data_IF_303866606038
#
_entry.id   IF_303866606038
#
_cell.length_a   1.000
_cell.length_b   1.000
_cell.length_c   1.000
_cell.angle_alpha   90.00
_cell.angle_beta   90.00
_cell.angle_gamma   90.00
#
_symmetry.space_group_name_H-M   'P 1'
#
loop_
_entity.id
_entity.type
_entity.pdbx_description
1 polymer ?
#
# COMPACT_ATOMS: atom_id res chain seq x y z
N UNK A 1 -23.33 15.67 -54.44
CA UNK A 1 -24.06 14.95 -53.30
C UNK A 1 -22.80 14.37 -52.63
N UNK A 2 -21.60 14.91 -52.17
CA UNK A 2 -20.25 14.01 -51.43
C UNK A 2 -20.81 13.61 -49.86
N UNK A 3 -20.82 12.43 -49.67
CA UNK A 3 -21.20 12.01 -48.07
C UNK A 3 -19.66 12.30 -47.56
N UNK A 4 -19.64 13.13 -47.08
CA UNK A 4 -18.02 13.03 -46.24
C UNK A 4 -18.22 11.98 -45.21
N UNK A 5 -16.97 11.01 -45.43
CA UNK A 5 -16.68 10.08 -44.67
C UNK A 5 -16.03 10.93 -42.97
N UNK A 6 -17.00 10.91 -42.27
CA UNK A 6 -15.77 10.85 -40.69
C UNK A 6 -15.27 9.75 -40.37
N UNK A 7 -14.24 9.79 -40.33
CA UNK A 7 -13.57 8.71 -39.82
C UNK A 7 -14.11 8.87 -38.20
N UNK A 8 -15.00 7.90 -37.55
CA UNK A 8 -14.94 7.71 -36.31
C UNK A 8 -14.19 7.42 -35.72
N UNK A 9 -13.09 8.12 -35.15
CA UNK A 9 -11.65 7.80 -34.57
C UNK A 9 -12.23 7.65 -33.13
N UNK A 10 -12.78 6.72 -32.62
CA UNK A 10 -12.59 5.96 -31.26
C UNK A 10 -11.36 6.74 -30.75
N UNK A 11 -11.40 7.52 -30.25
CA UNK A 11 -10.37 7.74 -28.95
C UNK A 11 -10.20 6.29 -28.47
N UNK A 12 -8.81 5.98 -28.70
CA UNK A 12 -8.51 5.24 -27.61
C UNK A 12 -8.27 5.65 -26.16
N UNK A 13 -9.68 5.35 -25.20
CA UNK A 13 -10.02 5.47 -24.18
C UNK A 13 -8.73 4.57 -23.21
N UNK A 14 -7.90 6.03 -22.52
CA UNK A 14 -7.03 5.24 -21.79
C UNK A 14 -6.43 4.00 -21.74
N UNK A 15 -4.95 4.44 -22.02
CA UNK A 15 -4.05 3.71 -21.40
C UNK A 15 -3.75 4.29 -19.97
N UNK A 16 -5.04 3.99 -19.21
CA UNK A 16 -5.04 4.78 -17.76
C UNK A 16 -3.81 4.19 -16.96
N UNK A 17 -2.65 5.21 -16.01
CA UNK A 17 -1.64 4.98 -16.03
C UNK A 17 -1.92 3.73 -15.42
N UNK A 18 -0.64 2.46 -15.55
CA UNK A 18 -1.09 1.26 -13.96
C UNK A 18 -1.12 1.77 -12.82
N UNK A 19 -1.89 0.85 -12.30
CA UNK A 19 -2.45 1.39 -10.62
C UNK A 19 -1.21 1.28 -10.10
N UNK A 20 -1.55 2.75 -8.72
CA UNK A 20 -0.68 3.21 -8.24
C UNK A 20 -0.49 1.66 -7.14
N UNK A 21 0.45 0.94 -6.91
CA UNK A 21 0.65 -0.29 -5.74
C UNK A 21 1.72 -0.27 -4.58
N UNK A 22 1.07 0.19 -3.54
CA UNK A 22 2.23 0.02 -2.52
C UNK A 22 2.12 -1.31 -1.35
N UNK A 23 3.27 -1.26 -0.65
CA UNK A 23 3.63 -2.88 -0.33
C UNK A 23 3.87 -2.53 1.37
N UNK A 24 3.14 -2.77 1.94
CA UNK A 24 3.91 -2.57 3.52
C UNK A 24 4.45 -4.08 3.90
N UNK A 25 5.02 -3.91 4.88
CA UNK A 25 6.08 -5.45 5.08
C UNK A 25 5.98 -5.08 6.44
N UNK A 26 5.41 -5.80 7.40
CA UNK A 26 5.58 -5.64 9.13
C UNK A 26 6.44 -6.74 9.48
N UNK A 27 7.63 -6.12 9.83
CA UNK A 27 8.66 -7.15 10.34
C UNK A 27 8.63 -7.44 12.21
N UNK A 28 7.80 -8.32 12.49
CA UNK A 28 7.86 -8.31 13.85
C UNK A 28 9.16 -9.03 14.28
N UNK A 29 9.79 -8.53 15.04
CA UNK A 29 11.18 -9.00 16.36
C UNK A 29 10.57 -9.37 17.73
N UNK A 30 10.19 -10.42 17.88
CA UNK A 30 10.01 -10.28 19.72
C UNK A 30 11.32 -10.01 20.64
N UNK A 31 11.44 -9.06 21.61
CA UNK A 31 12.41 -8.34 22.28
C UNK A 31 13.30 -7.39 21.86
N UNK A 32 13.00 -6.81 19.88
CA UNK A 32 13.45 -6.05 19.70
C UNK A 32 12.23 -5.29 19.17
N UNK A 33 12.98 -4.12 18.30
CA UNK A 33 11.93 -2.88 17.59
C UNK A 33 11.58 -3.56 16.54
N UNK A 34 10.48 -3.73 15.95
CA UNK A 34 9.91 -3.81 14.95
C UNK A 34 9.89 -3.13 14.35
N UNK A 35 9.36 -3.46 12.73
CA UNK A 35 9.04 -2.02 11.51
C UNK A 35 8.47 -2.29 10.38
N UNK A 36 7.58 -1.03 10.27
CA UNK A 36 6.69 -1.65 9.12
C UNK A 36 7.46 -0.67 8.10
N UNK A 37 7.62 -1.47 6.84
CA UNK A 37 8.56 -1.35 5.52
C UNK A 37 7.55 -0.67 4.60
N UNK A 38 7.97 0.28 4.15
CA UNK A 38 6.67 1.01 2.98
C UNK A 38 7.09 0.95 1.89
N UNK A 39 7.17 0.13 0.83
CA UNK A 39 7.73 0.47 -0.94
C UNK A 39 6.62 0.98 -1.55
N UNK A 40 6.98 1.95 -1.78
CA UNK A 40 6.28 2.71 -3.13
C UNK A 40 6.84 2.32 -4.53
N UNK A 41 8.21 2.68 -4.39
CA UNK A 41 8.68 2.17 -6.15
C UNK A 41 10.21 1.20 -5.46
N UNK A 42 10.98 0.90 -6.50
CA UNK A 42 12.06 0.28 -5.97
C UNK A 42 13.34 1.61 -5.76
N UNK A 43 13.25 3.03 -5.63
CA UNK A 43 13.84 3.92 -5.00
C UNK A 43 13.00 4.71 -3.91
N UNK A 44 12.26 4.16 -3.47
CA UNK A 44 11.67 4.99 -2.60
C UNK A 44 10.46 4.08 -1.36
N UNK A 45 11.60 3.51 -0.71
CA UNK A 45 10.94 3.18 0.81
C UNK A 45 11.32 4.12 2.01
N UNK A 46 10.01 3.90 2.87
CA UNK A 46 9.84 3.85 4.40
C UNK A 46 9.76 3.22 5.31
N UNK A 47 10.74 3.61 6.59
CA UNK A 47 10.74 2.69 7.42
C UNK A 47 9.95 3.37 8.52
N UNK A 48 8.96 2.74 9.32
CA UNK A 48 8.60 2.98 10.91
C UNK A 48 9.10 1.85 11.72
N UNK A 49 9.80 2.33 12.73
CA UNK A 49 10.10 1.59 14.03
C UNK A 49 8.84 1.72 14.38
N UNK A 50 8.76 0.51 15.78
CA UNK A 50 7.91 0.74 16.90
C UNK A 50 8.43 -0.64 18.25
N UNK A 51 8.03 -0.16 19.19
CA UNK A 51 8.06 -1.12 20.00
C UNK A 51 6.69 -2.59 20.22
N UNK A 52 7.18 -3.29 19.58
CA UNK A 52 6.53 -4.46 19.67
C UNK A 52 6.86 -5.52 20.82
N UNK A 53 5.78 -6.01 21.36
CA UNK A 53 5.33 -7.46 22.40
C UNK A 53 4.30 -7.35 22.97
N UNK A 54 4.13 -8.72 23.55
CA UNK A 54 2.97 -8.77 24.02
C UNK A 54 2.28 -8.48 25.35
N UNK A 55 3.15 -7.37 25.69
CA UNK A 55 2.28 -6.62 26.72
C UNK A 55 1.73 -5.17 26.35
N UNK A 56 0.93 -4.93 27.21
CA UNK A 56 -0.24 -3.82 27.09
C UNK A 56 0.88 -2.75 26.52
N UNK A 57 1.58 -2.33 27.00
CA UNK A 57 2.76 -1.07 26.01
C UNK A 57 3.12 -1.48 24.17
N UNK A 58 3.25 -2.49 24.17
CA UNK A 58 4.04 -3.23 22.97
C UNK A 58 2.67 -3.23 22.32
N UNK A 59 1.36 -4.11 22.55
CA UNK A 59 0.25 -3.99 22.01
C UNK A 59 -0.42 -2.47 21.19
N UNK A 60 -0.65 -1.24 22.41
CA UNK A 60 -0.99 -0.70 22.17
C UNK A 60 -0.01 0.34 21.02
N UNK A 61 1.52 0.44 21.05
CA UNK A 61 2.42 0.78 20.01
C UNK A 61 2.65 0.27 19.05
N UNK A 62 1.95 -1.11 18.87
CA UNK A 62 1.57 -1.67 17.73
C UNK A 62 0.84 -1.42 16.77
N UNK A 63 -0.77 -0.85 17.52
CA UNK A 63 -1.91 -0.98 16.97
C UNK A 63 -1.67 0.70 16.52
N UNK A 64 -0.96 1.50 17.34
CA UNK A 64 -0.81 2.87 16.50
C UNK A 64 -0.09 3.24 15.41
N UNK A 65 1.21 2.06 15.41
CA UNK A 65 1.99 2.28 14.16
C UNK A 65 1.21 1.73 13.13
N UNK A 66 0.34 0.95 13.06
CA UNK A 66 -0.28 -0.03 12.16
C UNK A 66 -1.44 1.38 11.90
N UNK A 67 -1.98 1.82 12.64
CA UNK A 67 -3.06 2.67 12.30
C UNK A 67 -2.44 4.36 11.59
N UNK A 68 -1.12 4.44 12.12
CA UNK A 68 -0.53 5.60 11.08
C UNK A 68 -0.34 5.73 9.80
N UNK A 69 0.07 4.48 9.88
CA UNK A 69 0.30 3.84 8.21
C UNK A 69 -1.05 3.83 7.37
N UNK A 70 -1.86 2.72 7.86
CA UNK A 70 -3.34 2.91 7.66
C UNK A 70 -3.90 4.03 7.15
N UNK A 71 -3.57 5.06 8.16
CA UNK A 71 -4.61 6.78 7.66
C UNK A 71 -3.83 7.06 6.56
N UNK A 72 -2.37 7.31 7.15
CA UNK A 72 -1.38 7.86 5.55
C UNK A 72 -1.98 7.51 4.48
N UNK A 73 -1.92 6.34 4.23
CA UNK A 73 -2.09 5.74 2.71
C UNK A 73 -3.52 5.48 2.32
N UNK A 74 -4.95 6.04 3.25
CA UNK A 74 -6.14 5.81 3.26
C UNK A 74 -6.04 7.63 3.03
N UNK A 75 -5.28 8.24 3.24
CA UNK A 75 -5.33 10.25 3.06
C UNK A 75 -5.32 10.38 1.58
N UNK A 76 -4.06 9.55 1.14
CA UNK A 76 -2.83 9.61 -0.15
C UNK A 76 -3.92 8.97 -1.24
N UNK A 77 -5.56 8.42 -0.93
CA UNK A 77 -5.69 7.84 -1.86
C UNK A 77 -6.30 6.41 -1.96
N UNK A 78 -4.85 5.53 -1.13
CA UNK A 78 -5.17 4.11 -1.40
C UNK A 78 -5.93 3.72 -0.54
N UNK A 79 -6.63 2.38 -1.38
CA UNK A 79 -7.29 1.64 -0.43
C UNK A 79 -6.56 0.12 -0.14
N UNK A 80 -6.71 -0.42 0.81
CA UNK A 80 -6.45 -1.77 1.04
C UNK A 80 -6.69 -2.94 0.21
N UNK A 81 -6.37 -3.40 -0.64
CA UNK A 81 -6.87 -4.73 -1.44
C UNK A 81 -6.21 -6.27 -0.25
N UNK A 82 -5.17 -6.83 0.19
CA UNK A 82 -5.57 -7.89 0.45
C UNK A 82 -3.95 -7.24 1.74
N UNK A 83 -3.94 -8.67 2.68
CA UNK A 83 -2.68 -8.70 3.76
C UNK A 83 -2.56 -10.26 3.51
N UNK A 84 -1.53 -10.72 3.29
CA UNK A 84 -0.78 -12.14 3.83
C UNK A 84 -0.03 -12.50 4.94
N UNK A 85 0.11 -13.13 5.86
CA UNK A 85 0.88 -13.47 6.98
C UNK A 85 1.74 -14.42 6.70
N UNK A 86 3.06 -14.83 6.94
CA UNK A 86 3.81 -15.74 6.59
C UNK A 86 4.68 -15.99 8.17
N UNK A 87 3.92 -16.93 8.92
CA UNK A 87 4.40 -17.60 10.11
C UNK A 87 5.75 -18.04 10.57
N UNK A 88 6.58 -18.49 8.92
CA UNK A 88 7.57 -19.00 9.11
C UNK A 88 8.80 -17.32 9.36
N UNK A 89 8.44 -16.13 9.08
CA UNK A 89 9.22 -15.12 9.34
C UNK A 89 8.49 -13.92 10.22
N UNK A 90 7.28 -14.69 10.77
CA UNK A 90 6.81 -13.73 11.79
C UNK A 90 6.38 -12.49 11.12
N UNK A 91 6.22 -12.22 9.83
CA UNK A 91 5.85 -11.32 9.08
C UNK A 91 4.92 -11.23 8.10
N UNK A 92 3.73 -10.11 8.26
CA UNK A 92 2.99 -9.99 7.27
C UNK A 92 3.16 -8.50 6.27
N UNK A 93 2.45 -9.18 5.31
CA UNK A 93 2.36 -7.76 4.04
C UNK A 93 1.02 -7.74 3.82
N UNK A 94 0.70 -6.03 3.59
CA UNK A 94 -0.28 -5.47 3.42
C UNK A 94 -0.15 -4.49 1.86
N UNK A 95 -1.19 -5.00 0.94
CA UNK A 95 -1.19 -4.70 -0.68
C UNK A 95 -2.22 -3.49 -0.43
N UNK A 96 -1.80 -1.97 -0.77
CA UNK A 96 -2.61 -0.94 -1.32
C UNK A 96 -2.61 -0.24 -2.43
N UNK A 97 -4.20 -0.20 -3.29
CA UNK A 97 -4.16 0.09 -4.70
C UNK A 97 -4.60 1.61 -4.47
N UNK A 98 -4.63 2.30 -5.35
CA UNK A 98 -5.16 3.32 -5.59
C UNK A 98 -5.54 3.48 -7.79
N UNK A 99 -7.03 3.22 -7.69
CA UNK A 99 -7.17 3.40 -9.21
C UNK A 99 -6.67 4.56 -10.03
N UNK A 100 -6.27 4.06 -11.31
CA UNK A 100 -5.77 5.21 -11.92
C UNK A 100 -6.90 6.64 -11.99
N UNK A 101 -6.82 7.76 -12.30
CA UNK A 101 -7.41 8.66 -12.65
C UNK A 101 -8.02 8.89 -13.78
N UNK A 102 -9.59 8.68 -14.36
CA UNK A 102 -9.92 8.31 -15.70
C UNK A 102 -9.54 10.00 -16.19
#
# INVERSE_FOLDING_TARGET
>A
MSCLLVLSSSPSWAVGEDPSVIIVRSLERSGANSRLIIYRSKDSVEEIEYQSGLNDKGIRSTAAAYQQVVMKLMGEGYVLQTMTHSDLEASSTFIFVKAPKP
#
